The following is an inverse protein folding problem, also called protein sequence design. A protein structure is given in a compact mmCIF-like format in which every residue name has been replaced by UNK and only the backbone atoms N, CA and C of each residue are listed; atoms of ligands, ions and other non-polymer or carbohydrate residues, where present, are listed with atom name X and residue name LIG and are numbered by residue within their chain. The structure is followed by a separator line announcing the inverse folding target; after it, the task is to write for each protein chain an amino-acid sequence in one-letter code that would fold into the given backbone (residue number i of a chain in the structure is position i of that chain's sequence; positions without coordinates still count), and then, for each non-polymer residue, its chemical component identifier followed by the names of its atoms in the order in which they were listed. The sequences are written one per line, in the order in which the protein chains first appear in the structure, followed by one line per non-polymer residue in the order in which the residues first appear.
data_IF_680204958532
#
_entry.id   IF_680204958532
#
_cell.length_a   1.000
_cell.length_b   1.000
_cell.length_c   1.000
_cell.angle_alpha   90.00
_cell.angle_beta   90.00
_cell.angle_gamma   90.00
#
_symmetry.space_group_name_H-M   'P 1'
#
loop_
_entity.id
_entity.type
_entity.pdbx_description
1 polymer ?
#
# COMPACT_ATOMS: atom_id res chain seq x y z
N UNK A 1 -14.86 4.51 -11.84
CA UNK A 1 -13.38 4.69 -12.69
C UNK A 1 -12.32 3.87 -11.78
N UNK A 2 -11.73 2.78 -12.48
CA UNK A 2 -10.56 2.76 -11.21
C UNK A 2 -9.29 3.29 -11.56
N UNK A 3 -8.33 3.83 -10.36
CA UNK A 3 -7.29 4.54 -9.96
C UNK A 3 -6.53 3.73 -10.47
N UNK A 4 -4.94 3.98 -10.88
CA UNK A 4 -3.44 3.69 -11.07
C UNK A 4 -2.70 4.25 -10.15
N UNK A 5 -1.96 3.06 -9.62
CA UNK A 5 -0.99 3.90 -8.99
C UNK A 5 0.14 3.13 -8.57
N UNK A 6 1.28 3.80 -8.83
CA UNK A 6 2.80 3.18 -8.93
C UNK A 6 3.53 3.09 -7.55
N UNK A 7 4.32 1.89 -7.36
CA UNK A 7 5.07 1.68 -6.44
C UNK A 7 6.45 2.45 -6.43
N UNK A 8 6.94 3.23 -5.29
CA UNK A 8 8.06 3.72 -4.90
C UNK A 8 9.44 2.76 -4.92
N UNK A 9 10.18 3.08 -5.53
CA UNK A 9 11.40 2.50 -5.68
C UNK A 9 11.78 1.72 -4.18
N UNK A 10 12.56 0.12 -4.41
CA UNK A 10 12.58 -0.25 -2.97
C UNK A 10 13.93 -0.79 -2.70
N UNK A 11 14.77 0.26 -3.74
CA UNK A 11 16.43 0.11 -3.48
C UNK A 11 16.56 -1.58 -4.40
N UNK A 12 15.83 -2.24 -4.92
CA UNK A 12 16.38 -3.62 -5.32
C UNK A 12 16.37 -3.56 -6.82
N UNK A 13 15.55 -2.98 -7.77
CA UNK A 13 15.07 -3.04 -9.06
C UNK A 13 16.60 -2.18 -9.75
N UNK A 14 16.79 -2.98 -10.70
CA UNK A 14 17.65 -2.64 -12.03
C UNK A 14 19.27 -2.28 -11.56
N UNK A 15 19.92 -2.97 -10.72
CA UNK A 15 21.06 -2.71 -10.39
C UNK A 15 21.93 -1.28 -10.05
N UNK A 16 21.51 -0.33 -10.23
CA UNK A 16 21.58 1.07 -10.20
C UNK A 16 21.91 1.27 -8.48
N UNK A 17 22.75 2.12 -7.96
CA UNK A 17 22.57 2.42 -6.75
C UNK A 17 21.48 3.04 -6.83
N UNK A 18 20.52 2.71 -5.52
CA UNK A 18 19.78 4.00 -4.76
C UNK A 18 20.03 4.92 -4.07
N UNK A 19 20.06 6.07 -4.56
CA UNK A 19 20.48 7.35 -4.75
C UNK A 19 19.51 8.82 -3.73
N UNK A 20 20.46 9.89 -2.97
CA UNK A 20 19.39 10.26 -2.04
C UNK A 20 18.39 11.23 -2.98
N UNK A 21 18.10 11.21 -4.06
CA UNK A 21 17.25 11.77 -4.97
C UNK A 21 16.26 11.05 -5.55
N UNK A 22 16.49 9.57 -5.41
CA UNK A 22 15.76 8.43 -6.33
C UNK A 22 14.35 8.37 -5.59
N UNK A 23 13.98 8.41 -4.47
CA UNK A 23 12.51 8.69 -4.10
C UNK A 23 11.60 10.01 -4.72
N UNK A 24 12.51 11.37 -4.38
CA UNK A 24 11.64 12.47 -4.57
C UNK A 24 11.60 12.52 -6.25
N UNK A 25 12.65 11.94 -7.30
CA UNK A 25 12.26 11.78 -8.75
C UNK A 25 11.28 11.02 -9.25
N UNK A 26 11.35 9.51 -8.77
CA UNK A 26 10.26 8.89 -8.69
C UNK A 26 9.06 9.40 -8.59
N UNK A 27 8.81 10.17 -7.33
CA UNK A 27 6.94 10.56 -7.06
C UNK A 27 7.02 11.97 -7.93
N UNK A 28 7.65 12.64 -8.29
CA UNK A 28 7.60 13.57 -9.34
C UNK A 28 7.23 13.27 -10.56
N UNK A 29 7.91 12.03 -10.96
CA UNK A 29 7.80 11.10 -12.64
C UNK A 29 6.62 10.65 -12.35
N UNK A 30 6.02 9.91 -11.25
CA UNK A 30 4.80 9.45 -10.82
C UNK A 30 3.64 10.31 -11.41
N UNK A 31 3.75 11.18 -10.57
CA UNK A 31 2.81 12.59 -11.05
C UNK A 31 2.97 13.21 -11.98
N UNK A 32 3.97 13.29 -12.73
CA UNK A 32 4.18 13.85 -14.16
C UNK A 32 3.32 13.58 -15.07
N UNK A 33 3.16 11.85 -15.02
CA UNK A 33 2.75 10.71 -15.84
C UNK A 33 1.55 10.87 -15.68
N UNK A 34 0.55 11.38 -14.68
CA UNK A 34 -0.62 11.42 -14.75
C UNK A 34 -1.40 10.22 -13.73
N UNK A 35 -0.48 9.49 -12.88
CA UNK A 35 -0.96 8.28 -12.09
C UNK A 35 -1.76 9.40 -10.91
N UNK A 36 -2.51 7.94 -10.50
CA UNK A 36 -3.23 9.13 -9.35
C UNK A 36 -2.57 9.15 -7.39
N UNK A 37 -1.53 7.87 -7.65
CA UNK A 37 -1.01 7.63 -6.37
C UNK A 37 0.15 7.04 -6.32
N UNK A 38 0.92 7.36 -5.53
CA UNK A 38 2.54 6.87 -5.44
C UNK A 38 3.01 5.58 -3.83
N UNK A 39 3.24 4.51 -3.93
CA UNK A 39 2.76 3.40 -2.43
C UNK A 39 4.30 3.19 -2.36
N UNK A 40 4.26 2.75 -1.37
CA UNK A 40 5.28 1.85 -0.27
C UNK A 40 5.05 0.41 0.27
N UNK A 41 6.00 -0.17 0.35
CA UNK A 41 5.87 -1.45 1.00
C UNK A 41 6.66 -1.42 2.27
N UNK A 42 6.54 -2.30 3.50
CA UNK A 42 7.10 -2.44 4.48
C UNK A 42 7.96 -3.79 5.13
N UNK A 43 9.27 -3.49 5.16
CA UNK A 43 10.15 -4.73 5.30
C UNK A 43 11.00 -4.39 6.02
N UNK A 44 11.22 -5.22 7.14
CA UNK A 44 12.20 -5.44 7.99
C UNK A 44 13.60 -6.66 8.28
N UNK A 45 15.05 -6.04 7.76
CA UNK A 45 15.47 -7.05 8.64
C UNK A 45 15.90 -8.41 7.45
N UNK A 46 15.52 -8.05 6.20
CA UNK A 46 15.55 -9.19 5.33
C UNK A 46 16.69 -9.08 4.13
N UNK A 47 17.87 -8.62 4.64
CA UNK A 47 19.08 -8.72 4.20
C UNK A 47 19.06 -7.60 3.09
N UNK A 48 18.42 -6.98 3.28
CA UNK A 48 18.03 -6.06 2.03
C UNK A 48 17.88 -4.32 2.56
N UNK A 49 18.67 -3.37 2.13
CA UNK A 49 18.05 -1.96 3.01
C UNK A 49 16.88 -1.59 2.45
N UNK A 50 15.58 -1.34 2.54
CA UNK A 50 14.28 -0.67 2.25
C UNK A 50 14.22 0.49 2.74
N UNK A 51 13.84 1.22 1.89
CA UNK A 51 13.64 2.91 2.70
C UNK A 51 12.27 2.80 3.73
N UNK A 52 12.40 3.44 4.96
CA UNK A 52 11.07 3.18 5.71
C UNK A 52 9.92 4.06 4.89
N UNK A 53 8.62 2.98 5.58
CA UNK A 53 7.73 3.38 4.37
C UNK A 53 7.06 4.96 4.73
N UNK A 54 7.18 5.56 6.10
CA UNK A 54 6.89 6.54 6.05
C UNK A 54 7.87 7.69 5.79
N UNK A 55 8.69 7.46 6.20
CA UNK A 55 9.87 8.57 6.01
C UNK A 55 10.14 8.61 4.39
N UNK A 56 9.95 7.49 3.62
CA UNK A 56 9.74 7.78 2.17
C UNK A 56 8.67 8.29 1.36
N UNK A 57 7.35 8.15 2.16
CA UNK A 57 6.11 8.91 1.85
C UNK A 57 6.08 10.26 1.95
N UNK A 58 7.11 10.69 3.12
CA UNK A 58 6.93 11.76 3.69
C UNK A 58 8.15 12.50 2.59
N UNK A 59 9.21 12.16 2.05
CA UNK A 59 9.79 12.77 1.09
C UNK A 59 8.62 12.88 -0.42
N UNK A 60 8.38 11.31 -0.49
CA UNK A 60 6.94 11.71 -1.92
C UNK A 60 6.16 13.18 -1.38
N UNK A 61 5.39 13.22 -0.25
CA UNK A 61 4.34 14.39 -0.04
C UNK A 61 5.17 15.94 0.16
N UNK A 62 6.32 15.72 -0.02
CA UNK A 62 6.88 17.43 -0.37
C UNK A 62 7.16 17.54 -1.39
N UNK A 63 7.33 16.63 -2.56
CA UNK A 63 7.81 16.59 -3.88
C UNK A 63 6.73 16.91 -4.91
N UNK A 64 5.56 16.57 -4.31
CA UNK A 64 3.87 16.02 -5.03
C UNK A 64 3.16 16.77 -4.53
N UNK A 65 1.91 16.92 -5.04
CA UNK A 65 1.12 18.07 -5.28
C UNK A 65 -0.41 17.63 -4.65
N UNK A 66 -0.74 16.71 -6.05
CA UNK A 66 -2.16 16.14 -5.89
C UNK A 66 -2.05 14.37 -5.52
N UNK A 67 -1.18 13.77 -6.11
CA UNK A 67 -1.16 12.34 -6.01
C UNK A 67 -1.87 11.96 -4.24
N UNK A 68 -2.51 10.86 -4.18
CA UNK A 68 -2.11 10.18 -2.60
C UNK A 68 -1.16 9.34 -2.43
N UNK A 69 -0.84 9.14 -1.86
CA UNK A 69 0.28 8.38 -0.77
C UNK A 69 0.07 7.68 -0.02
N UNK A 70 0.39 5.67 -0.35
CA UNK A 70 -0.45 5.00 0.34
C UNK A 70 1.10 4.16 0.29
N UNK A 71 0.93 3.09 1.91
CA UNK A 71 1.51 1.99 2.28
C UNK A 71 0.40 0.53 2.30
N UNK A 72 0.67 0.06 1.45
CA UNK A 72 0.55 -1.59 1.03
C UNK A 72 1.28 -2.72 1.37
N UNK A 73 1.51 -2.95 2.95
CA UNK A 73 0.90 -2.63 3.90
C UNK A 73 1.88 -2.12 5.02
N UNK A 74 1.65 -0.92 6.05
CA UNK A 74 2.81 -1.15 7.05
C UNK A 74 2.51 -1.97 7.98
N UNK A 75 3.33 -2.70 8.83
CA UNK A 75 3.24 -3.52 9.68
C UNK A 75 2.82 -3.53 11.10
N UNK A 76 1.98 -2.61 11.46
CA UNK A 76 1.72 -2.08 12.61
C UNK A 76 2.14 -2.85 13.62
N UNK A 77 1.84 -4.26 13.88
CA UNK A 77 2.37 -4.65 15.32
C UNK A 77 3.71 -5.09 15.58
N UNK A 78 4.65 -4.76 14.19
CA UNK A 78 6.44 -4.21 15.00
C UNK A 78 6.65 -3.29 15.38
N UNK A 79 5.43 -2.20 15.60
CA UNK A 79 6.22 -0.98 16.45
C UNK A 79 5.25 -0.53 17.75
N UNK A 80 5.59 0.21 18.33
CA UNK A 80 5.05 0.96 19.72
C UNK A 80 3.92 2.12 19.31
N UNK A 81 2.87 1.82 19.56
CA UNK A 81 1.59 2.28 18.93
C UNK A 81 1.57 4.05 18.85
N UNK A 82 2.02 4.20 20.28
CA UNK A 82 2.12 6.19 20.18
C UNK A 82 3.44 6.26 19.69
N UNK A 83 4.34 6.02 19.24
CA UNK A 83 5.28 6.59 18.40
C UNK A 83 4.74 6.52 16.89
N UNK A 84 4.29 5.08 16.66
CA UNK A 84 3.98 5.16 15.34
C UNK A 84 2.26 6.05 14.78
N UNK A 85 1.41 6.31 16.24
CA UNK A 85 0.29 7.86 15.82
C UNK A 85 1.18 8.61 15.34
N UNK A 86 2.47 9.21 16.47
CA UNK A 86 2.73 10.57 16.06
C UNK A 86 3.52 10.37 14.36
N UNK A 87 4.32 9.65 14.30
CA UNK A 87 4.80 9.42 12.65
C UNK A 87 3.96 9.65 11.68
N UNK A 88 3.02 8.80 11.88
CA UNK A 88 1.75 8.74 10.96
C UNK A 88 0.94 10.18 10.97
N UNK A 89 0.70 10.63 11.67
CA UNK A 89 0.41 12.27 11.68
C UNK A 89 1.32 13.18 11.25
N UNK A 90 2.70 12.68 11.72
CA UNK A 90 3.90 13.68 11.00
C UNK A 90 3.56 13.68 9.50
N UNK A 91 3.52 12.49 8.36
CA UNK A 91 3.19 12.21 7.30
C UNK A 91 2.41 12.52 6.51
N UNK A 92 0.71 12.34 7.53
CA UNK A 92 -0.02 12.75 6.79
C UNK A 92 0.28 14.74 7.13
N UNK A 93 0.56 15.10 7.89
CA UNK A 93 0.58 16.83 7.78
C UNK A 93 1.60 17.32 6.62
N UNK A 94 2.79 16.45 6.65
CA UNK A 94 3.90 16.70 5.77
C UNK A 94 3.25 16.16 4.38
N UNK A 95 2.20 15.50 4.14
CA UNK A 95 1.88 15.16 2.46
C UNK A 95 0.29 16.40 2.07
N UNK A 96 0.18 16.94 3.15
CA UNK A 96 -1.55 17.67 3.01
C UNK A 96 -2.34 16.82 2.99
N UNK A 97 -2.60 16.01 3.98
CA UNK A 97 -3.86 15.47 3.93
C UNK A 97 -3.72 14.32 3.08
N UNK A 98 -2.81 13.52 2.35
CA UNK A 98 -2.86 12.72 1.29
C UNK A 98 -2.43 11.17 1.53
N UNK A 99 -2.16 11.13 2.38
CA UNK A 99 -1.81 10.17 3.20
C UNK A 99 -3.21 8.87 3.33
N UNK A 100 -3.22 7.66 3.09
CA UNK A 100 -3.82 6.32 2.82
C UNK A 100 -3.01 5.34 3.78
N UNK A 101 -3.28 5.01 4.67
CA UNK A 101 -2.69 4.79 5.55
C UNK A 101 -3.10 2.76 5.50
N UNK A 102 -2.83 2.10 4.79
CA UNK A 102 -2.54 0.70 4.31
C UNK A 102 -2.38 0.22 5.68
N UNK A 103 -2.86 -0.68 6.55
CA UNK A 103 -1.98 -1.65 7.31
C UNK A 103 -2.03 -2.55 7.49
N UNK A 104 -1.57 -3.94 8.13
CA UNK A 104 -1.29 -5.39 8.24
C UNK A 104 -0.39 -5.67 9.18
N UNK A 105 -1.26 -7.06 9.89
CA UNK A 105 -0.54 -8.00 10.99
C UNK A 105 0.57 -8.08 10.57
N UNK A 106 1.22 -8.88 9.25
CA UNK A 106 2.62 -8.87 9.07
C UNK A 106 2.39 -10.31 8.88
N UNK A 107 3.28 -10.85 7.52
CA UNK A 107 3.20 -12.10 7.25
C UNK A 107 4.46 -13.25 7.45
N UNK A 108 5.61 -12.47 8.04
CA UNK A 108 6.52 -12.83 8.00
C UNK A 108 7.19 -13.25 9.09
N UNK A 109 7.47 -14.15 9.29
CA UNK A 109 7.68 -14.75 11.15
C UNK A 109 9.39 -14.29 11.61
N UNK A 110 10.11 -14.04 10.46
CA UNK A 110 11.37 -13.76 10.94
C UNK A 110 11.75 -12.02 10.55
N UNK A 111 10.65 -11.29 10.24
CA UNK A 111 10.39 -10.07 10.76
C UNK A 111 10.32 -9.62 12.69
N UNK A 112 9.44 -10.36 12.85
CA UNK A 112 9.03 -10.31 14.14
C UNK A 112 10.50 -11.07 15.07
N UNK A 113 10.70 -12.22 14.94
CA UNK A 113 11.65 -12.47 14.94
C UNK A 113 13.34 -11.27 15.62
N UNK A 114 13.55 -10.49 14.51
CA UNK A 114 14.16 -9.93 14.10
C UNK A 114 14.34 -8.65 15.26
N UNK A 115 12.93 -8.55 15.47
CA UNK A 115 12.61 -7.25 16.66
C UNK A 115 11.94 -7.39 17.53
N UNK A 116 12.17 -8.90 18.02
CA UNK A 116 11.72 -9.59 19.78
C UNK A 116 10.38 -9.69 19.55
N UNK A 117 9.72 -9.30 18.53
CA UNK A 117 7.60 -9.34 18.56
C UNK A 117 7.65 -10.75 18.33
N UNK A 118 6.72 -11.17 19.59
CA UNK A 118 5.43 -12.50 19.40
C UNK A 118 5.31 -12.16 17.57
N UNK A 119 5.14 -13.03 16.84
CA UNK A 119 4.10 -13.39 15.26
C UNK A 119 3.01 -13.79 15.93
N UNK A 120 2.58 -14.70 16.97
CA UNK A 120 1.49 -15.36 17.01
C UNK A 120 0.30 -14.29 17.87
N UNK A 121 0.84 -13.21 18.18
CA UNK A 121 -0.07 -12.11 19.00
C UNK A 121 -0.10 -11.07 17.83
N UNK A 122 0.48 -11.20 16.76
CA UNK A 122 0.30 -9.77 15.51
C UNK A 122 -1.11 -9.46 15.21
N UNK A 123 -2.06 -10.25 15.06
CA UNK A 123 -3.62 -9.91 14.87
C UNK A 123 -4.13 -8.72 15.94
N UNK A 124 -3.95 -9.48 17.60
CA UNK A 124 -4.16 -9.06 18.99
C UNK A 124 -3.67 -7.59 18.51
N UNK A 125 -2.06 -7.58 18.24
CA UNK A 125 -1.45 -6.44 18.58
C UNK A 125 -1.79 -5.36 17.54
N UNK A 126 -2.13 -5.71 16.47
CA UNK A 126 -3.08 -4.92 15.16
C UNK A 126 -3.61 -4.13 15.80
N UNK A 127 -5.05 -4.78 16.17
CA UNK A 127 -6.19 -4.06 16.69
C UNK A 127 -5.82 -3.17 17.75
N UNK A 128 -5.36 -3.74 18.76
CA UNK A 128 -5.34 -2.71 20.10
C UNK A 128 -4.26 -1.18 19.48
N UNK A 129 -3.22 -1.78 18.46
CA UNK A 129 -2.67 -0.48 18.10
C UNK A 129 -3.30 0.40 17.28
N UNK A 130 -4.09 0.01 16.52
CA UNK A 130 -5.35 0.85 15.46
C UNK A 130 -6.15 1.42 16.91
N UNK A 131 -6.37 0.61 17.93
CA UNK A 131 -7.12 1.35 18.91
C UNK A 131 -6.44 2.64 19.59
N UNK A 132 -4.98 2.24 20.04
CA UNK A 132 -4.31 3.32 20.39
C UNK A 132 -4.40 4.41 19.80
N UNK A 133 -3.58 4.38 18.57
CA UNK A 133 -3.71 5.39 17.47
C UNK A 133 -4.99 6.12 17.59
N UNK A 134 -5.89 5.44 16.99
CA UNK A 134 -7.14 6.26 16.83
C UNK A 134 -7.04 7.38 17.92
N UNK A 135 -7.29 7.16 19.46
CA UNK A 135 -7.64 7.40 20.53
C UNK A 135 -6.39 9.09 20.27
N UNK A 136 -5.20 8.43 20.40
CA UNK A 136 -4.03 9.87 20.20
C UNK A 136 -4.42 10.52 19.42
N UNK A 137 -5.34 10.50 17.96
CA UNK A 137 -5.49 11.36 16.71
C UNK A 137 -6.42 12.09 17.12
N UNK A 138 -7.46 11.50 18.34
CA UNK A 138 -8.45 12.40 18.41
C UNK A 138 -8.52 13.28 19.82
N UNK A 139 -6.92 13.20 20.36
CA UNK A 139 -6.43 13.97 21.56
C UNK A 139 -6.81 13.70 22.53
N UNK A 140 -7.31 11.87 22.49
CA UNK A 140 -7.46 11.54 23.88
C UNK A 140 -5.99 11.49 24.43
N UNK A 141 -6.01 11.01 25.89
CA UNK A 141 -5.13 10.41 26.44
C UNK A 141 -5.20 8.98 26.69
N UNK A 142 -3.54 8.31 26.40
CA UNK A 142 -3.28 6.73 26.95
C UNK A 142 -2.42 6.15 27.43
N UNK A 143 -2.86 6.24 28.52
CA UNK A 143 -1.96 5.54 29.71
C UNK A 143 -0.56 6.85 30.24
N UNK A 144 -1.03 8.10 30.10
CA UNK A 144 -0.33 8.80 30.41
C UNK A 144 0.70 9.75 28.86
N UNK A 145 0.65 9.00 27.76
CA UNK A 145 0.34 9.64 26.43
C UNK A 145 -1.04 10.26 25.78
N UNK A 146 0.10 11.40 25.04
CA UNK A 146 -0.98 12.42 24.46
C UNK A 146 -0.59 13.32 23.42
N UNK A 147 -1.66 13.15 22.21
CA UNK A 147 -1.03 14.25 21.02
C UNK A 147 -1.47 15.38 21.33
N UNK A 148 -2.36 15.52 22.21
CA UNK A 148 -3.08 16.73 22.48
C UNK A 148 -2.46 18.19 22.76
N UNK A 149 -2.68 19.60 22.14
CA UNK A 149 -3.74 19.27 21.06
C UNK A 149 -3.40 18.79 19.62
N UNK A 150 -4.24 17.99 19.23
CA UNK A 150 -4.06 17.66 17.34
C UNK A 150 -4.43 19.12 16.85
N UNK A 151 -3.47 19.26 15.40
CA UNK A 151 -3.54 20.03 14.51
C UNK A 151 -4.77 19.79 13.67
N UNK A 152 -6.29 21.01 13.62
CA UNK A 152 -7.38 20.30 12.77
C UNK A 152 -7.04 19.63 11.51
N UNK A 153 -5.36 20.25 10.73
CA UNK A 153 -5.18 19.49 8.97
C UNK A 153 -5.54 18.01 9.19
N UNK A 154 -5.00 17.67 10.82
CA UNK A 154 -4.56 15.56 10.92
C UNK A 154 -5.62 15.54 12.10
N UNK A 155 -6.61 16.38 12.22
CA UNK A 155 -7.53 15.63 13.17
C UNK A 155 -7.75 14.39 12.65
N UNK A 156 -7.90 13.41 13.67
CA UNK A 156 -8.83 11.92 13.31
C UNK A 156 -7.62 11.00 12.53
N UNK A 157 -6.63 11.69 12.05
CA UNK A 157 -5.61 10.80 11.54
C UNK A 157 -6.30 10.27 10.08
N UNK A 158 -5.39 9.65 9.01
CA UNK A 158 -5.20 9.52 7.71
C UNK A 158 -6.40 8.30 7.64
N UNK A 159 -7.03 8.21 6.53
CA UNK A 159 -8.20 7.27 6.26
C UNK A 159 -7.25 5.96 6.48
N UNK A 160 -7.55 4.36 6.94
CA UNK A 160 -7.00 3.34 7.20
C UNK A 160 -7.90 2.33 6.41
N UNK A 161 -6.59 1.39 5.57
CA UNK A 161 -7.13 0.93 4.59
C UNK A 161 -6.18 -1.00 5.47
N UNK A 162 -7.25 -2.07 5.18
CA UNK A 162 -7.08 -2.65 6.01
C UNK A 162 -5.99 -3.77 5.31
N UNK A 163 -4.72 -4.58 4.99
CA UNK A 163 -4.44 -5.35 4.40
C UNK A 163 -4.84 -7.16 5.03
N UNK A 164 -5.50 -7.68 4.14
CA UNK A 164 -6.16 -9.37 4.32
C UNK A 164 -5.94 -9.94 3.59
N UNK A 165 -6.06 -11.29 3.88
CA UNK A 165 -5.92 -12.33 3.15
C UNK A 165 -7.79 -12.35 2.67
N UNK A 166 -8.15 -12.68 1.28
CA UNK A 166 -9.72 -13.02 1.66
C UNK A 166 -10.63 -13.55 2.38
N UNK A 167 -9.97 -14.49 2.88
CA UNK A 167 -10.66 -15.78 3.43
C UNK A 167 -10.27 -14.89 5.19
N UNK A 168 -10.07 -14.46 5.34
CA UNK A 168 -9.61 -14.06 6.63
C UNK A 168 -10.96 -13.13 7.38
N UNK A 169 -11.07 -12.85 8.34
CA UNK A 169 -12.06 -12.11 9.65
C UNK A 169 -11.78 -10.77 9.66
N UNK A 170 -10.27 -10.31 8.80
CA UNK A 170 -9.77 -9.11 8.95
C UNK A 170 -10.57 -7.94 7.57
N UNK A 171 -11.39 -8.67 6.55
CA UNK A 171 -11.83 -8.45 5.63
C UNK A 171 -13.29 -7.58 5.76
N UNK A 172 -13.96 -8.74 6.55
CA UNK A 172 -15.24 -8.11 7.17
C UNK A 172 -14.97 -7.26 8.08
N UNK A 173 -13.71 -6.99 8.76
CA UNK A 173 -13.28 -5.73 9.59
C UNK A 173 -13.29 -4.46 8.61
N UNK A 174 -12.59 -4.94 7.78
CA UNK A 174 -12.20 -3.78 6.56
C UNK A 174 -13.45 -2.88 5.82
N UNK A 175 -14.53 -3.89 5.86
CA UNK A 175 -15.40 -3.25 5.23
C UNK A 175 -16.24 -2.80 6.49
N UNK A 176 -16.33 -2.87 7.51
CA UNK A 176 -17.26 -2.46 8.80
C UNK A 176 -16.49 -1.26 9.39
N UNK A 177 -15.61 -1.20 9.37
CA UNK A 177 -14.95 -0.73 10.63
C UNK A 177 -14.10 0.14 10.27
N UNK A 178 -13.39 0.00 8.89
CA UNK A 178 -12.28 1.16 8.61
C UNK A 178 -13.05 1.47 7.35
N UNK A 179 -11.60 2.21 6.54
CA UNK A 179 -12.08 2.85 5.08
C UNK A 179 -11.65 1.97 3.87
N UNK A 180 -11.10 1.08 4.00
CA UNK A 180 -10.97 0.10 2.62
C UNK A 180 -10.45 -1.07 3.21
N UNK A 181 -9.91 -1.81 2.41
CA UNK A 181 -9.25 -2.89 1.67
C UNK A 181 -8.36 -3.08 1.02
N UNK A 182 -7.32 -3.62 1.59
CA UNK A 182 -6.22 -4.19 0.78
C UNK A 182 -5.48 -5.45 0.51
N UNK A 183 -6.02 -6.07 -0.89
CA UNK A 183 -5.47 -7.20 -1.42
C UNK A 183 -4.26 -6.91 -1.76
N UNK A 184 -3.31 -8.43 -2.09
CA UNK A 184 -2.34 -8.20 -2.44
C UNK A 184 -1.63 -9.80 -4.00
N UNK A 185 -1.51 -9.06 -5.20
CA UNK A 185 -1.14 -8.67 -6.18
C UNK A 185 0.18 -10.01 -6.17
N UNK A 186 0.98 -10.19 -5.32
CA UNK A 186 1.79 -10.86 -5.23
C UNK A 186 2.02 -12.07 -4.40
N UNK A 187 0.85 -12.26 -3.31
CA UNK A 187 0.45 -13.10 -2.40
C UNK A 187 -0.64 -13.77 -2.56
N UNK A 188 -1.39 -13.27 -3.33
CA UNK A 188 -2.94 -13.88 -3.40
C UNK A 188 -2.93 -14.46 -5.16
N UNK A 189 -3.74 -15.67 -5.38
CA UNK A 189 -4.15 -15.73 -6.73
C UNK A 189 -4.93 -14.98 -7.14
N UNK A 190 -5.62 -15.26 -8.70
CA UNK A 190 -6.38 -14.50 -9.76
C UNK A 190 -7.97 -14.32 -8.84
N UNK A 191 -8.15 -15.69 -8.30
CA UNK A 191 -9.33 -16.71 -7.46
C UNK A 191 -9.59 -15.65 -6.59
N UNK A 192 -8.34 -15.85 -5.52
CA UNK A 192 -8.47 -15.68 -4.01
C UNK A 192 -9.14 -13.78 -4.56
N UNK A 193 -8.06 -12.78 -5.15
CA UNK A 193 -8.53 -11.84 -5.34
C UNK A 193 -10.30 -11.32 -5.69
N UNK A 194 -10.55 -12.01 -6.60
CA UNK A 194 -11.79 -12.12 -7.37
C UNK A 194 -12.72 -11.93 -6.18
N UNK A 195 -13.04 -13.58 -5.56
CA UNK A 195 -13.77 -13.69 -4.20
C UNK A 195 -13.63 -12.49 -3.07
N UNK A 196 -12.19 -12.24 -2.90
CA UNK A 196 -12.06 -11.19 -2.07
C UNK A 196 -12.74 -9.94 -2.10
N UNK A 197 -12.89 -9.51 -3.41
CA UNK A 197 -13.39 -7.70 -3.54
C UNK A 197 -14.87 -8.20 -3.67
N UNK A 198 -15.29 -9.78 -3.96
CA UNK A 198 -16.67 -9.85 -4.16
C UNK A 198 -17.33 -9.95 -2.76
N UNK A 199 -16.90 -10.47 -2.01
CA UNK A 199 -17.01 -10.89 -0.32
C UNK A 199 -16.93 -9.57 0.34
N UNK A 200 -15.94 -8.45 -0.08
CA UNK A 200 -16.12 -6.94 0.58
C UNK A 200 -17.31 -6.13 -0.14
N UNK A 201 -17.56 -5.56 -1.31
CA UNK A 201 -18.41 -5.32 -1.18
C UNK A 201 -19.61 -5.94 -0.72
N UNK A 202 -19.79 -7.39 -0.85
CA UNK A 202 -21.09 -8.10 -0.15
C UNK A 202 -21.60 -7.59 0.85
N UNK A 203 -20.32 -7.25 2.00
CA UNK A 203 -19.82 -6.37 3.39
C UNK A 203 -20.60 -5.33 3.37
N UNK A 204 -20.68 -4.38 2.58
CA UNK A 204 -20.66 -3.09 2.60
C UNK A 204 -19.32 -2.50 2.35
N UNK A 205 -18.40 -2.45 1.86
CA UNK A 205 -17.07 -1.93 2.09
C UNK A 205 -16.86 -1.03 0.55
N UNK A 206 -16.13 -0.07 1.04
CA UNK A 206 -16.15 1.40 0.49
C UNK A 206 -15.05 1.42 -0.58
N UNK A 207 -13.92 0.89 -0.18
CA UNK A 207 -12.84 0.84 -1.28
C UNK A 207 -11.61 -0.19 -1.31
N UNK A 208 -11.72 -0.50 -2.59
CA UNK A 208 -11.21 -1.93 -2.74
C UNK A 208 -9.72 -1.46 -3.18
N UNK A 209 -8.36 -1.45 -2.81
CA UNK A 209 -7.38 -1.41 -3.42
C UNK A 209 -6.50 -3.17 -3.69
N UNK A 210 -5.87 -3.20 -4.91
CA UNK A 210 -5.14 -3.95 -4.87
C UNK A 210 -3.43 -3.65 -5.35
N UNK A 211 -2.36 -4.34 -4.60
CA UNK A 211 -1.50 -3.60 -4.39
C UNK A 211 -0.43 -4.97 -4.65
N UNK A 212 0.79 -4.58 -5.08
CA UNK A 212 1.81 -5.93 -5.34
C UNK A 212 1.74 -5.99 -6.68
N UNK A 213 1.05 -5.38 -7.48
CA UNK A 213 0.59 -6.34 -9.21
C UNK A 213 2.29 -5.62 -9.66
N UNK A 214 3.34 -6.86 -10.05
CA UNK A 214 4.22 -6.95 -10.74
C UNK A 214 3.76 -7.14 -12.23
N UNK A 215 4.75 -5.79 -12.68
CA UNK A 215 4.89 -5.93 -13.90
C UNK A 215 6.17 -5.65 -14.79
N UNK A 216 6.02 -6.87 -15.68
CA UNK A 216 7.08 -6.32 -16.82
C UNK A 216 6.73 -6.66 -18.33
N UNK A 217 6.95 -5.80 -19.35
CA UNK A 217 6.23 -6.08 -20.51
C UNK A 217 6.88 -7.13 -21.53
N UNK A 218 8.18 -6.64 -21.01
CA UNK A 218 9.23 -7.70 -21.86
C UNK A 218 9.26 -8.92 -21.39
N UNK A 219 8.72 -9.96 -20.68
CA UNK A 219 8.42 -10.97 -20.14
C UNK A 219 7.69 -11.67 -20.66
N UNK A 220 8.11 -12.87 -20.90
CA UNK A 220 7.28 -14.20 -21.27
C UNK A 220 6.17 -14.28 -20.51
N UNK A 221 4.79 -14.45 -20.62
CA UNK A 221 4.04 -14.90 -20.11
C UNK A 221 3.81 -15.30 -18.70
N UNK A 222 3.53 -14.79 -17.59
CA UNK A 222 3.64 -15.48 -16.05
C UNK A 222 2.03 -16.29 -16.25
N UNK A 223 2.57 -17.58 -15.78
CA UNK A 223 0.95 -17.95 -15.43
C UNK A 223 -0.45 -17.15 -15.08
N UNK A 224 -1.27 -17.76 -15.57
CA UNK A 224 -2.50 -16.78 -14.97
C UNK A 224 -3.94 -18.11 -14.59
N UNK A 225 -3.72 -18.97 -14.38
CA UNK A 225 -4.70 -19.85 -13.70
C UNK A 225 -5.25 -18.91 -12.29
N UNK A 226 -6.54 -19.80 -12.01
CA UNK A 226 -7.11 -18.81 -11.23
C UNK A 226 -6.16 -19.06 -9.88
N UNK A 227 -5.45 -20.12 -9.57
CA UNK A 227 -4.56 -20.45 -8.22
C UNK A 227 -3.58 -19.66 -8.67
N UNK A 228 -2.95 -19.24 -9.76
CA UNK A 228 -1.32 -18.50 -9.99
C UNK A 228 -1.62 -16.77 -9.28
N UNK A 229 -0.49 -16.19 -8.64
CA UNK A 229 -0.43 -15.27 -8.43
C UNK A 229 -0.79 -13.88 -9.50
N UNK A 230 -1.52 -13.16 -9.07
CA UNK A 230 -1.71 -11.70 -9.86
C UNK A 230 -0.82 -11.28 -10.33
N UNK A 231 0.07 -11.05 -11.32
CA UNK A 231 1.07 -10.46 -12.16
C UNK A 231 0.71 -10.52 -13.59
N UNK A 232 1.40 -9.02 -14.00
CA UNK A 232 1.50 -8.53 -14.97
C UNK A 232 2.78 -8.67 -16.09
N UNK A 233 3.48 -9.68 -15.42
CA UNK A 233 4.59 -9.78 -16.17
C UNK A 233 4.34 -10.98 -17.45
N UNK A 234 4.23 -10.25 -18.37
CA UNK A 234 3.77 -11.13 -19.65
C UNK A 234 3.74 -9.71 -20.61
N UNK A 235 3.82 -9.87 -22.24
CA UNK A 235 3.56 -9.09 -23.28
C UNK A 235 2.33 -8.20 -22.83
N UNK A 236 2.78 -6.89 -23.55
CA UNK A 236 1.65 -5.66 -23.34
C UNK A 236 0.22 -6.11 -23.63
N UNK A 237 -0.14 -6.93 -24.64
CA UNK A 237 -1.62 -7.50 -25.06
C UNK A 237 -1.82 -8.25 -24.03
N UNK A 238 -1.17 -9.40 -22.90
CA UNK A 238 -1.55 -10.20 -22.55
C UNK A 238 -1.90 -9.54 -21.02
N UNK A 239 -0.82 -8.31 -20.50
CA UNK A 239 -1.25 -7.22 -19.55
C UNK A 239 -2.44 -6.15 -19.64
N UNK A 240 -2.89 -5.99 -20.88
CA UNK A 240 -3.90 -5.46 -21.13
C UNK A 240 -5.32 -5.91 -20.54
N UNK A 241 -5.42 -7.22 -21.12
CA UNK A 241 -6.22 -8.15 -20.93
C UNK A 241 -6.40 -8.22 -19.78
N UNK A 242 -5.51 -8.76 -18.59
CA UNK A 242 -5.64 -9.10 -17.26
C UNK A 242 -5.76 -7.79 -16.58
N UNK A 243 -5.02 -6.74 -16.66
CA UNK A 243 -5.64 -5.12 -16.21
C UNK A 243 -6.74 -5.24 -16.29
N UNK A 244 -7.10 -5.40 -17.71
CA UNK A 244 -9.03 -5.05 -17.53
C UNK A 244 -9.68 -5.78 -17.02
N UNK A 245 -9.57 -7.04 -16.41
CA UNK A 245 -10.08 -8.25 -15.74
C UNK A 245 -10.30 -7.49 -14.74
N UNK A 246 -9.13 -6.94 -13.96
CA UNK A 246 -8.70 -7.05 -12.46
C UNK A 246 -9.79 -5.37 -12.21
N UNK A 247 -9.97 -4.45 -13.16
CA UNK A 247 -11.07 -3.18 -13.66
C UNK A 247 -12.17 -3.66 -13.24
N UNK A 248 -12.75 -4.75 -14.31
CA UNK A 248 -14.27 -5.48 -14.53
C UNK A 248 -14.28 -5.78 -12.87
N UNK A 249 -13.60 -6.16 -12.04
CA UNK A 249 -14.07 -7.33 -10.93
C UNK A 249 -14.19 -5.92 -9.64
N UNK A 250 -13.95 -4.38 -10.11
CA UNK A 250 -14.66 -4.02 -9.31
C UNK A 250 -13.48 -3.13 -8.01
N UNK A 251 -12.09 -3.18 -8.40
CA UNK A 251 -10.86 -2.45 -7.85
C UNK A 251 -11.18 -0.72 -7.37
N UNK A 252 -11.31 -0.45 -6.64
CA UNK A 252 -10.87 1.27 -6.64
C UNK A 252 -9.49 1.53 -7.09
N UNK A 253 -8.66 0.89 -6.92
CA UNK A 253 -6.95 1.44 -6.76
C UNK A 253 -6.68 -0.08 -7.42
N UNK A 254 -5.20 0.29 -8.28
CA UNK A 254 -4.45 -1.05 -8.75
C UNK A 254 -3.26 -0.46 -8.72
N UNK A 255 -2.06 -0.79 -8.26
CA UNK A 255 -1.10 -0.73 -7.44
C UNK A 255 -0.15 -1.41 -8.36
N UNK A 256 0.82 -0.83 -9.01
CA UNK A 256 1.71 -1.61 -10.32
C UNK A 256 2.83 -1.35 -9.44
N UNK A 257 3.69 -2.64 -9.51
CA UNK A 257 5.02 -2.54 -9.18
C UNK A 257 6.12 -2.58 -10.67
N UNK A 258 6.67 -1.25 -10.84
CA UNK A 258 7.69 -1.85 -12.39
C UNK A 258 8.62 -2.19 -11.96
N UNK A 259 9.25 -2.51 -13.01
CA UNK A 259 10.89 -2.56 -13.43
C UNK A 259 11.87 -1.61 -13.45
N UNK A 260 11.31 0.00 -13.44
CA UNK A 260 12.01 1.43 -13.19
C UNK A 260 11.02 2.02 -13.34
N UNK A 261 11.85 3.30 -12.99
CA UNK A 261 10.77 4.82 -12.64
C UNK A 261 11.13 5.67 -13.38
N UNK A 262 11.99 5.59 -14.93
CA UNK A 262 12.30 6.62 -16.00
C UNK A 262 11.17 6.68 -16.76
N UNK A 263 10.71 8.15 -16.81
CA UNK A 263 10.10 9.03 -17.44
C UNK A 263 9.12 7.99 -18.96
N UNK A 264 10.10 7.25 -19.25
CA UNK A 264 9.76 6.29 -20.53
C UNK A 264 8.63 5.06 -20.41
N UNK A 265 9.68 4.87 -19.15
CA UNK A 265 9.06 3.44 -18.65
C UNK A 265 7.62 3.98 -18.14
N UNK A 266 7.66 4.96 -17.19
CA UNK A 266 6.23 5.21 -16.81
C UNK A 266 5.27 5.25 -18.07
N UNK A 267 5.75 5.72 -19.19
CA UNK A 267 4.71 6.52 -20.00
C UNK A 267 4.21 5.21 -20.57
N UNK A 268 5.20 4.39 -20.71
CA UNK A 268 4.68 2.81 -21.55
C UNK A 268 2.84 2.17 -20.79
N UNK A 269 3.38 2.33 -19.42
CA UNK A 269 2.16 1.93 -18.25
C UNK A 269 1.28 2.92 -18.01
N UNK A 270 1.75 3.92 -18.36
CA UNK A 270 0.38 4.79 -17.98
C UNK A 270 -0.87 4.22 -19.44
N UNK A 271 0.17 4.34 -20.46
CA UNK A 271 -0.82 4.00 -21.99
C UNK A 271 -1.56 2.48 -21.54
N UNK A 272 -0.45 1.51 -20.98
CA UNK A 272 -1.49 0.13 -20.56
C UNK A 272 -2.49 0.47 -19.79
N UNK A 273 -2.65 1.41 -18.62
CA UNK A 273 -3.40 1.43 -17.77
C UNK A 273 -4.77 2.39 -18.26
N UNK A 274 -4.55 3.37 -19.35
CA UNK A 274 -5.52 4.03 -19.74
C UNK A 274 -6.28 3.34 -20.59
N UNK A 275 -5.77 2.01 -21.79
CA UNK A 275 -5.83 1.54 -22.62
C UNK A 275 -6.83 0.48 -22.22
N UNK A 276 -6.93 0.16 -20.68
CA UNK A 276 -7.45 -0.85 -19.83
C UNK A 276 -8.52 -1.00 -18.82
N UNK A 277 -9.16 0.68 -19.29
CA UNK A 277 -10.14 1.24 -18.61
C UNK A 277 -11.48 0.14 -19.17
#
# INVERSE_FOLDING_TARGET
MTRFGIALPTGVSGGLPFGASSLADAARNIEADGFESAWTFDSVGRGTLRPDPLMALAVAGTVTRTIELGTGVLQVPLRNPVELAQRVLTTHLVSGGRLRLGVGAGSTAADFAALGVDFDLRFRRLGESLAIMRKLWAGEDVGGASLAPVWPAVGNGPPILIGSWAGSRWIERAAREFDGWIGSGARSSWRALQDGIKRFRDLGGKRAVVTNVRVDLASAASPDGPDDPCDLRCPCAIARARLHGLCAWGFDDIVLVPGAHDPAHLAELRDLCLSSR
#
